data_IF_100017814893
#
_entry.id   IF_100017814893
#
_cell.length_a   1.000
_cell.length_b   1.000
_cell.length_c   1.000
_cell.angle_alpha   90.00
_cell.angle_beta   90.00
_cell.angle_gamma   90.00
#
_symmetry.space_group_name_H-M   'P 1'
#
loop_
_entity.id
_entity.type
_entity.pdbx_description
1 polymer ?
#
# COMPACT_ATOMS: atom_id res chain seq x y z
N UNK A 1 -13.99 -21.32 5.72
CA UNK A 1 -13.74 -21.40 4.59
C UNK A 1 -13.90 -20.15 3.69
N UNK A 2 -12.62 -19.55 3.97
CA UNK A 2 -12.57 -18.04 3.11
C UNK A 2 -12.55 -17.98 1.64
N UNK A 3 -13.83 -18.40 0.81
CA UNK A 3 -13.62 -17.92 -0.39
C UNK A 3 -14.50 -16.83 -1.05
N UNK A 4 -13.49 -15.91 -1.16
CA UNK A 4 -13.39 -14.87 -1.91
C UNK A 4 -12.50 -14.08 -3.03
N UNK A 5 -13.35 -15.09 -4.69
CA UNK A 5 -13.15 -14.76 -5.67
C UNK A 5 -12.53 -13.44 -5.91
N UNK A 6 -11.10 -12.95 -6.22
CA UNK A 6 -11.15 -12.01 -6.45
C UNK A 6 -11.83 -11.54 -7.83
N UNK A 7 -12.88 -11.13 -8.73
CA UNK A 7 -13.19 -10.47 -9.93
C UNK A 7 -12.22 -9.37 -10.13
N UNK A 8 -11.79 -9.48 -11.20
CA UNK A 8 -10.41 -8.70 -12.13
C UNK A 8 -11.52 -7.57 -12.51
N UNK A 9 -12.13 -6.31 -12.40
CA UNK A 9 -12.57 -5.50 -13.12
C UNK A 9 -11.87 -5.35 -14.00
N UNK A 10 -12.85 -5.98 -15.50
CA UNK A 10 -12.41 -5.55 -16.87
C UNK A 10 -12.99 -4.10 -17.42
N UNK A 11 -12.44 -3.33 -16.71
CA UNK A 11 -12.73 -2.11 -16.59
C UNK A 11 -11.72 -1.03 -17.50
N UNK A 12 -11.85 -0.48 -18.88
CA UNK A 12 -10.62 -0.33 -19.65
C UNK A 12 -9.40 0.53 -18.83
N UNK A 13 -8.45 0.02 -18.65
CA UNK A 13 -7.06 0.78 -17.94
C UNK A 13 -6.96 2.12 -18.09
N UNK A 14 -7.17 3.34 -16.66
CA UNK A 14 -7.07 4.51 -17.39
C UNK A 14 -5.35 4.46 -17.32
N UNK A 15 -5.62 5.51 -18.07
CA UNK A 15 -3.82 6.16 -18.38
C UNK A 15 -2.62 6.49 -17.27
N UNK A 16 -2.87 5.72 -16.34
CA UNK A 16 -1.95 6.72 -14.99
C UNK A 16 -0.47 6.16 -15.14
N UNK A 17 -0.09 5.75 -15.96
CA UNK A 17 1.39 5.24 -15.76
C UNK A 17 2.19 4.23 -15.20
N UNK A 18 1.29 3.77 -14.14
CA UNK A 18 1.33 2.34 -13.17
C UNK A 18 1.48 1.86 -13.97
N UNK A 19 2.85 0.68 -14.17
CA UNK A 19 3.42 -0.29 -15.03
C UNK A 19 2.27 -1.25 -14.52
N UNK A 20 1.98 -1.79 -15.32
CA UNK A 20 0.71 -3.25 -15.21
C UNK A 20 1.35 -4.36 -14.44
N UNK A 21 1.86 -4.17 -13.74
CA UNK A 21 2.86 -4.89 -12.61
C UNK A 21 3.25 -4.73 -11.29
N UNK A 22 2.98 -3.55 -11.30
CA UNK A 22 2.96 -2.71 -9.67
C UNK A 22 1.68 -3.28 -8.91
N UNK A 23 1.05 -4.44 -8.76
CA UNK A 23 0.27 -4.67 -7.92
C UNK A 23 0.41 -4.42 -6.38
N UNK A 24 -0.12 -3.70 -6.10
CA UNK A 24 -0.04 -3.31 -4.59
C UNK A 24 -0.34 -4.49 -3.80
N UNK A 25 0.20 -4.93 -3.34
CA UNK A 25 0.57 -6.21 -2.92
C UNK A 25 -1.25 -6.24 -1.81
N UNK A 26 -1.82 -7.18 -2.04
CA UNK A 26 -3.27 -6.71 -1.90
C UNK A 26 -3.59 -7.22 0.07
N UNK A 27 -1.93 -8.34 0.11
CA UNK A 27 -2.38 -8.69 1.64
C UNK A 27 -1.20 -8.14 2.06
N UNK A 28 -0.51 -7.25 1.76
CA UNK A 28 0.35 -6.14 2.77
C UNK A 28 -0.64 -5.21 3.58
N UNK A 29 0.18 -5.59 5.11
CA UNK A 29 -0.25 -4.68 6.43
C UNK A 29 0.29 -3.29 6.48
N UNK A 30 -0.29 -2.24 6.13
CA UNK A 30 0.28 -0.50 6.57
C UNK A 30 0.41 -1.25 8.38
N UNK A 31 2.04 -0.99 8.78
CA UNK A 31 2.25 -0.75 9.84
C UNK A 31 2.35 0.37 10.76
N UNK A 32 2.26 1.46 9.66
CA UNK A 32 2.64 3.17 10.51
C UNK A 32 2.38 3.14 9.21
N UNK A 33 1.14 5.16 9.28
CA UNK A 33 0.84 5.62 8.84
C UNK A 33 -1.10 5.46 9.08
N UNK A 34 -1.60 6.31 8.17
CA UNK A 34 -3.16 5.87 7.94
C UNK A 34 -4.09 6.25 8.84
N UNK A 35 -3.40 6.40 10.41
CA UNK A 35 -4.02 6.53 11.45
C UNK A 35 -3.74 8.04 12.22
N UNK A 36 -3.61 9.07 11.10
CA UNK A 36 -3.43 10.54 11.81
C UNK A 36 -1.95 11.13 11.77
N UNK A 37 -1.81 12.05 12.28
CA UNK A 37 -0.45 12.56 13.00
C UNK A 37 -0.49 12.37 14.47
N UNK A 38 0.45 11.38 15.35
CA UNK A 38 0.78 11.24 16.15
C UNK A 38 1.79 10.00 16.72
N UNK A 39 1.59 9.93 18.33
CA UNK A 39 2.94 9.11 18.83
C UNK A 39 2.87 7.71 18.82
N UNK A 40 1.01 7.51 18.53
CA UNK A 40 1.13 5.83 18.63
C UNK A 40 1.98 4.82 17.50
N UNK A 41 1.98 3.35 17.70
CA UNK A 41 2.34 2.70 17.32
C UNK A 41 2.33 2.55 15.75
N UNK A 42 1.42 3.09 14.88
CA UNK A 42 0.64 2.66 13.97
C UNK A 42 0.57 4.56 12.95
N UNK A 43 1.17 5.44 13.80
CA UNK A 43 1.13 6.66 13.24
C UNK A 43 2.72 7.04 12.97
N UNK A 44 2.80 8.46 12.45
CA UNK A 44 3.64 8.96 11.72
C UNK A 44 3.39 10.58 12.36
N UNK A 45 4.52 10.95 12.81
CA UNK A 45 4.79 12.55 13.44
C UNK A 45 5.72 13.19 12.65
N UNK A 46 5.29 13.76 11.28
CA UNK A 46 6.63 14.67 10.46
C UNK A 46 7.88 13.88 10.16
N UNK A 47 7.69 12.32 9.60
CA UNK A 47 9.08 11.63 9.24
C UNK A 47 9.31 12.65 8.41
N UNK A 48 10.68 12.80 8.51
CA UNK A 48 11.52 13.45 6.88
C UNK A 48 12.70 12.76 7.03
N UNK A 49 12.92 12.67 5.16
CA UNK A 49 14.18 11.78 4.62
C UNK A 49 14.04 10.24 4.87
N UNK A 50 12.73 9.99 4.73
CA UNK A 50 12.46 8.30 4.85
C UNK A 50 13.21 7.63 3.18
N UNK A 51 14.40 7.00 3.98
CA UNK A 51 14.79 6.11 2.80
C UNK A 51 14.56 4.41 2.97
N UNK A 52 14.41 4.02 2.44
CA UNK A 52 13.91 1.95 2.56
C UNK A 52 15.57 1.65 1.34
N UNK A 53 16.45 1.09 1.93
CA UNK A 53 17.25 -0.14 1.08
C UNK A 53 16.68 -0.98 0.68
N UNK A 54 17.55 -1.20 -0.37
CA UNK A 54 17.51 -2.77 -0.74
C UNK A 54 17.41 -3.96 0.02
N UNK A 55 18.07 -3.79 1.17
CA UNK A 55 18.17 -5.04 2.42
C UNK A 55 17.19 -5.80 3.04
N UNK A 56 16.07 -4.43 3.51
CA UNK A 56 14.76 -4.99 3.33
C UNK A 56 14.74 -5.16 5.12
#
# INVERSE_FOLDING_TARGET
MFSSTITVPTLPIPDDGICANATWHTNDITVAGGNGRGSGNNQLNEPFAVVVDRMG
#
